data_IF_019634092714
#
_entry.id   IF_019634092714
#
_cell.length_a   1.000
_cell.length_b   1.000
_cell.length_c   1.000
_cell.angle_alpha   90.00
_cell.angle_beta   90.00
_cell.angle_gamma   90.00
#
_symmetry.space_group_name_H-M   'P 1'
#
loop_
_entity.id
_entity.type
_entity.pdbx_description
1 polymer ?
#
# COMPACT_ATOMS: atom_id res chain seq x y z
N UNK A 1 -22.66 13.01 20.79
CA UNK A 1 -21.72 12.46 19.31
C UNK A 1 -20.70 13.30 18.78
N UNK A 2 -19.53 12.83 18.86
CA UNK A 2 -18.25 13.37 18.95
C UNK A 2 -17.73 12.99 17.81
N UNK A 3 -18.17 14.21 16.79
CA UNK A 3 -17.52 13.71 15.33
C UNK A 3 -16.07 14.05 15.56
N UNK A 4 -15.58 12.48 15.65
CA UNK A 4 -13.75 12.39 15.34
C UNK A 4 -13.27 12.93 14.29
N UNK A 5 -12.67 14.32 14.38
CA UNK A 5 -11.93 14.60 12.87
C UNK A 5 -11.00 13.93 12.38
N UNK A 6 -11.21 13.97 11.04
CA UNK A 6 -9.83 12.81 10.07
C UNK A 6 -8.60 14.43 10.83
N UNK A 7 -7.37 13.03 11.37
CA UNK A 7 -6.57 14.92 11.00
C UNK A 7 -6.04 15.78 10.19
N UNK A 8 -6.19 16.92 10.19
CA UNK A 8 -6.18 17.65 9.84
C UNK A 8 -4.93 17.54 9.01
N UNK A 9 -4.90 18.02 7.97
CA UNK A 9 -4.10 18.01 6.53
C UNK A 9 -2.91 18.80 7.23
N UNK A 10 -2.11 18.41 7.92
CA UNK A 10 -1.08 18.83 8.66
C UNK A 10 -0.07 18.52 7.35
N UNK A 11 0.70 19.39 6.92
CA UNK A 11 2.06 20.07 6.01
C UNK A 11 2.19 18.43 5.54
N UNK A 12 1.56 17.83 4.46
CA UNK A 12 1.92 16.12 3.79
C UNK A 12 2.81 17.26 2.93
N UNK A 13 4.26 16.70 2.83
CA UNK A 13 5.05 17.11 1.62
C UNK A 13 4.95 15.99 0.84
N UNK A 14 4.06 16.39 -0.17
CA UNK A 14 3.82 15.29 -1.69
C UNK A 14 4.32 15.74 -2.59
N UNK A 15 5.51 14.76 -3.53
CA UNK A 15 5.88 15.50 -4.69
C UNK A 15 4.92 14.38 -5.61
N UNK A 16 3.41 15.19 -6.20
CA UNK A 16 3.10 15.36 -6.91
C UNK A 16 3.20 14.18 -8.47
N UNK A 17 4.28 13.72 -8.48
CA UNK A 17 5.03 13.83 -9.71
C UNK A 17 3.76 12.53 -10.58
N UNK A 18 3.57 12.36 -12.27
CA UNK A 18 2.56 11.70 -12.62
C UNK A 18 3.49 10.33 -12.70
N UNK A 19 2.61 9.22 -12.96
CA UNK A 19 2.81 8.06 -12.84
C UNK A 19 4.32 7.23 -13.41
N UNK A 20 4.17 7.93 -14.74
CA UNK A 20 4.91 7.54 -15.56
C UNK A 20 6.57 8.00 -15.72
N UNK A 21 6.61 9.23 -14.95
CA UNK A 21 8.26 10.18 -14.32
C UNK A 21 8.30 9.83 -13.24
N UNK A 22 7.56 8.85 -11.71
CA UNK A 22 7.74 8.97 -10.93
C UNK A 22 9.11 7.97 -10.63
N UNK A 23 10.22 8.60 -9.59
CA UNK A 23 11.51 7.41 -9.90
C UNK A 23 10.95 5.93 -9.19
N UNK A 24 10.03 6.06 -8.17
CA UNK A 24 10.07 4.63 -8.32
C UNK A 24 8.57 4.39 -8.08
N UNK A 25 7.32 3.51 -8.62
CA UNK A 25 6.56 3.62 -9.16
C UNK A 25 5.32 2.59 -8.17
N UNK A 26 5.67 1.94 -7.42
CA UNK A 26 5.25 1.00 -6.32
C UNK A 26 6.17 0.87 -4.83
N UNK A 27 5.76 1.28 -3.75
CA UNK A 27 6.28 1.08 -2.83
C UNK A 27 5.55 -0.32 -1.91
N UNK A 28 5.99 -1.30 -1.29
CA UNK A 28 5.69 -2.54 -0.69
C UNK A 28 5.97 -2.69 0.55
N UNK A 29 5.09 -2.99 1.44
CA UNK A 29 5.24 -2.64 2.91
C UNK A 29 4.21 -3.50 3.45
N UNK A 30 4.61 -4.98 4.76
CA UNK A 30 4.11 -5.45 5.31
C UNK A 30 2.84 -4.80 6.29
N UNK A 31 1.87 -4.80 6.68
CA UNK A 31 1.11 -3.64 7.84
C UNK A 31 2.17 -3.57 9.07
N UNK A 32 2.38 -4.89 9.21
CA UNK A 32 3.46 -4.91 11.09
C UNK A 32 4.34 -5.72 10.83
N UNK A 33 5.25 -5.57 11.44
CA UNK A 33 6.86 -6.12 11.19
C UNK A 33 6.65 -8.18 11.69
N UNK A 34 5.92 -8.70 11.24
CA UNK A 34 5.50 -9.98 11.41
C UNK A 34 6.22 -11.13 10.14
N UNK A 35 6.93 -11.79 10.62
CA UNK A 35 7.59 -12.89 9.44
C UNK A 35 6.85 -13.91 8.17
N UNK A 36 5.52 -13.69 8.60
CA UNK A 36 4.06 -14.45 8.35
C UNK A 36 3.88 -13.35 7.12
N UNK A 37 4.31 -12.15 6.96
CA UNK A 37 3.75 -11.56 5.79
C UNK A 37 4.88 -11.31 4.89
N UNK A 38 6.01 -11.45 5.85
CA UNK A 38 6.80 -11.58 4.21
C UNK A 38 7.12 -11.78 3.30
N UNK A 39 6.85 -13.43 3.27
CA UNK A 39 6.45 -14.27 2.20
C UNK A 39 5.63 -13.67 0.69
N UNK A 40 4.34 -12.63 1.06
CA UNK A 40 3.80 -12.38 0.27
C UNK A 40 4.29 -11.26 -0.52
N UNK A 41 4.96 -10.40 0.71
CA UNK A 41 6.15 -9.32 -0.22
C UNK A 41 7.04 -9.43 -0.89
N UNK A 42 8.02 -10.64 -0.83
CA UNK A 42 8.78 -11.32 -1.34
C UNK A 42 8.37 -11.96 -2.66
N UNK A 43 7.00 -12.51 -2.85
CA UNK A 43 6.11 -12.56 -3.88
C UNK A 43 6.34 -11.82 -4.72
N UNK A 44 5.44 -10.18 -4.42
CA UNK A 44 5.38 -9.06 -5.15
C UNK A 44 6.40 -8.30 -5.70
N UNK A 45 7.80 -8.17 -4.70
CA UNK A 45 8.90 -7.88 -5.30
C UNK A 45 9.27 -8.35 -6.12
N UNK A 46 9.34 -10.21 -6.72
CA UNK A 46 9.68 -10.29 -7.50
C UNK A 46 8.92 -10.21 -8.82
N UNK A 47 7.60 -10.38 -8.92
CA UNK A 47 6.75 -9.95 -9.93
C UNK A 47 7.13 -8.87 -10.04
N UNK A 48 6.88 -7.95 -9.66
CA UNK A 48 7.21 -6.22 -9.87
C UNK A 48 8.67 -6.14 -10.99
N UNK A 49 9.79 -6.67 -10.41
CA UNK A 49 10.93 -7.10 -11.10
C UNK A 49 10.27 -7.77 -12.45
N UNK A 50 9.48 -8.90 -12.68
CA UNK A 50 9.74 -9.30 -13.73
C UNK A 50 8.72 -8.39 -15.04
N UNK A 51 8.25 -7.32 -14.58
CA UNK A 51 7.68 -6.61 -15.28
C UNK A 51 8.16 -5.38 -15.43
N UNK A 52 9.57 -4.87 -14.57
CA UNK A 52 10.43 -4.19 -14.55
C UNK A 52 9.71 -2.59 -13.99
N UNK A 53 9.05 -2.97 -12.97
CA UNK A 53 7.99 -1.92 -12.15
C UNK A 53 9.56 -1.40 -11.17
N UNK A 54 9.10 0.26 -11.27
CA UNK A 54 10.41 0.16 -10.09
C UNK A 54 9.87 0.02 -8.69
N UNK A 55 10.38 -0.30 -7.87
CA UNK A 55 9.50 -0.31 -6.73
C UNK A 55 10.52 -0.14 -5.80
N UNK A 56 10.12 -0.01 -4.15
CA UNK A 56 10.75 0.23 -2.81
C UNK A 56 10.07 -1.19 -1.94
N UNK A 57 10.93 -1.47 -1.28
CA UNK A 57 10.32 -2.39 0.21
C UNK A 57 10.50 -1.38 1.17
N UNK A 58 9.53 -1.21 1.95
CA UNK A 58 9.32 -0.79 3.27
C UNK A 58 8.65 -2.26 4.49
N UNK A 59 10.13 -2.73 5.03
CA UNK A 59 9.96 -3.34 6.11
C UNK A 59 10.24 -2.90 7.73
N UNK A 60 10.49 -1.70 7.43
CA UNK A 60 10.52 -0.60 9.02
C UNK A 60 9.27 -1.31 10.28
N UNK A 61 9.67 -1.52 11.30
CA UNK A 61 8.56 -1.48 12.10
C UNK A 61 8.40 0.19 12.29
N UNK A 62 7.81 0.92 11.92
CA UNK A 62 7.37 2.48 12.08
C UNK A 62 5.77 2.24 11.56
N UNK A 63 5.18 3.16 12.06
CA UNK A 63 3.78 2.88 11.71
C UNK A 63 3.28 3.10 10.31
N UNK A 64 2.40 2.90 9.77
CA UNK A 64 2.03 2.37 8.43
C UNK A 64 1.26 4.01 7.86
N UNK A 65 1.54 5.32 9.01
CA UNK A 65 0.76 6.11 8.57
C UNK A 65 2.14 7.25 7.79
N UNK A 66 3.28 6.63 8.88
CA UNK A 66 4.97 7.01 8.49
C UNK A 66 5.52 7.03 7.36
N UNK A 67 5.06 5.25 7.09
CA UNK A 67 5.36 5.36 5.86
C UNK A 67 4.83 5.60 4.62
N UNK A 68 3.77 5.62 4.44
CA UNK A 68 3.04 6.49 3.22
C UNK A 68 3.52 8.23 3.47
N UNK A 69 4.05 8.67 4.69
CA UNK A 69 4.35 10.34 4.20
C UNK A 69 5.76 10.06 3.87
N UNK A 70 6.60 9.47 4.49
CA UNK A 70 8.48 9.26 3.46
C UNK A 70 7.99 8.91 2.05
N UNK A 71 6.82 8.02 1.87
CA UNK A 71 6.46 7.88 0.28
C UNK A 71 6.12 8.59 -0.72
N UNK A 72 5.29 9.53 -0.06
CA UNK A 72 4.43 10.74 -0.90
C UNK A 72 5.54 11.43 -0.93
N UNK A 73 6.83 12.24 -0.27
CA UNK A 73 7.81 12.99 -0.40
C UNK A 73 8.74 11.87 -1.36
N UNK A 74 8.71 10.65 -1.31
CA UNK A 74 9.55 10.28 -2.53
C UNK A 74 8.93 10.58 -3.55
N UNK A 75 7.45 10.94 -3.98
CA UNK A 75 7.05 11.19 -5.04
C UNK A 75 6.42 9.62 -5.75
N UNK A 76 6.32 8.78 -4.84
CA UNK A 76 6.09 7.18 -5.92
C UNK A 76 4.42 7.21 -5.20
N UNK A 77 3.86 6.91 -6.43
CA UNK A 77 2.12 7.09 -7.11
C UNK A 77 1.33 5.96 -6.03
N UNK A 78 1.66 5.08 -6.29
CA UNK A 78 1.04 3.65 -5.15
C UNK A 78 1.82 3.24 -4.20
N UNK A 79 1.39 2.55 -2.80
CA UNK A 79 1.84 2.15 -2.13
C UNK A 79 0.62 0.22 -2.07
N UNK A 80 1.45 -0.68 -2.03
CA UNK A 80 0.74 -1.90 -1.84
C UNK A 80 1.38 -2.10 -0.05
N UNK A 81 -0.18 -2.84 0.34
CA UNK A 81 0.22 -2.68 2.28
C UNK A 81 -0.16 -4.69 2.26
N UNK A 82 0.62 -5.45 2.61
CA UNK A 82 0.47 -6.50 2.97
C UNK A 82 -0.18 -7.11 4.57
N UNK A 83 -0.98 -7.40 4.69
CA UNK A 83 -2.10 -7.75 6.14
C UNK A 83 -2.23 -9.13 5.95
N UNK A 84 -2.64 -9.21 7.60
CA UNK A 84 -2.83 -10.68 8.09
C UNK A 84 -3.93 -11.33 6.92
N UNK A 85 -5.04 -10.67 6.38
CA UNK A 85 -6.13 -10.82 5.48
C UNK A 85 -5.30 -11.46 3.93
N UNK A 86 -4.47 -10.48 3.94
CA UNK A 86 -3.82 -11.83 2.42
C UNK A 86 -3.00 -12.71 2.48
N UNK A 87 -2.52 -13.13 3.92
CA UNK A 87 -2.33 -14.96 4.56
C UNK A 87 -3.43 -15.58 4.38
N UNK A 88 -4.74 -15.20 5.03
CA UNK A 88 -5.85 -16.06 4.77
C UNK A 88 -7.10 -15.63 3.17
N UNK A 89 -7.20 -14.73 2.99
CA UNK A 89 -7.71 -14.68 1.34
C UNK A 89 -7.13 -14.21 0.27
N UNK A 90 -5.73 -14.19 0.44
CA UNK A 90 -5.36 -13.48 -0.82
C UNK A 90 -5.20 -12.67 -1.46
N UNK A 91 -5.35 -11.28 -0.84
CA UNK A 91 -5.61 -10.06 -0.94
C UNK A 91 -4.69 -8.93 -0.84
N UNK A 92 -4.51 -8.36 -1.11
CA UNK A 92 -3.58 -6.81 -0.74
C UNK A 92 -4.60 -5.62 -0.81
N UNK A 93 -4.07 -4.70 -0.27
CA UNK A 93 -4.44 -3.34 -0.30
C UNK A 93 -3.39 -2.27 -1.15
N UNK A 94 -4.15 -1.72 -1.96
CA UNK A 94 -3.11 -0.61 -3.50
C UNK A 94 -3.71 0.67 -2.61
N UNK A 95 -3.16 1.82 -1.87
CA UNK A 95 -3.74 2.70 -1.90
C UNK A 95 -2.58 4.29 -3.06
N UNK A 96 -3.45 4.73 -3.64
CA UNK A 96 -3.08 6.11 -4.34
C UNK A 96 -2.87 7.16 -3.56
N UNK A 97 -1.37 7.92 -4.18
CA UNK A 97 -0.61 9.18 -3.13
C UNK A 97 -1.75 10.08 -3.23
N UNK A 98 -2.15 10.09 -4.33
CA UNK A 98 -2.68 11.60 -4.58
C UNK A 98 -4.22 12.16 -3.93
N UNK A 99 -4.92 10.76 -3.79
CA UNK A 99 -6.05 11.11 -3.41
C UNK A 99 -6.64 10.33 -1.92
N UNK A 100 -4.88 9.61 -1.29
CA UNK A 100 -5.09 8.73 -0.60
C UNK A 100 -6.04 7.58 -0.27
N UNK A 101 -6.91 7.45 -0.87
CA UNK A 101 -8.00 6.59 -1.21
C UNK A 101 -7.39 5.22 -1.55
N UNK A 102 -8.10 3.49 -0.96
CA UNK A 102 -7.25 2.35 -0.57
C UNK A 102 -8.62 1.29 -1.52
N UNK A 103 -7.60 0.53 -2.19
CA UNK A 103 -8.84 -0.37 -2.69
C UNK A 103 -8.25 -1.86 -3.01
N UNK A 104 -9.12 -2.88 -2.15
CA UNK A 104 -9.17 -4.18 -1.67
C UNK A 104 -8.48 -5.55 -2.94
N UNK A 105 -6.90 -5.85 -3.66
CA UNK A 105 -7.47 -6.02 -4.85
C UNK A 105 -6.82 -7.89 -4.39
N UNK A 106 -7.32 -8.89 -5.06
CA UNK A 106 -6.26 -9.92 -5.27
C UNK A 106 -5.16 -10.11 -5.38
N UNK A 107 -4.34 -11.13 -4.56
CA UNK A 107 -2.77 -10.91 -4.95
C UNK A 107 -2.13 -11.16 -6.55
N UNK A 108 -3.30 -12.30 -7.12
CA UNK A 108 -2.85 -12.50 -8.52
C UNK A 108 -3.05 -11.24 -9.31
N UNK A 109 -4.08 -10.17 -8.83
CA UNK A 109 -4.34 -9.03 -9.74
C UNK A 109 -3.54 -7.74 -9.53
N UNK A 110 -2.53 -8.13 -8.34
CA UNK A 110 -2.07 -6.37 -7.84
C UNK A 110 -1.38 -5.46 -9.01
N UNK A 111 -0.35 -6.25 -9.36
CA UNK A 111 0.73 -6.44 -10.44
C UNK A 111 0.38 -6.15 -11.66
N UNK A 112 -0.75 -7.16 -12.34
CA UNK A 112 -1.17 -6.67 -13.16
C UNK A 112 -1.95 -5.02 -13.15
N UNK A 113 -2.64 -4.57 -12.31
CA UNK A 113 -3.58 -3.99 -11.72
C UNK A 113 -2.05 -2.57 -11.89
N UNK A 114 -1.22 -2.55 -10.90
CA UNK A 114 -0.14 -1.45 -11.08
C UNK A 114 0.67 -1.12 -12.02
N UNK A 115 0.87 -2.10 -13.44
CA UNK A 115 1.19 -2.08 -14.58
C UNK A 115 0.09 -1.05 -15.19
N UNK A 116 -1.33 -1.56 -15.24
CA UNK A 116 -2.27 0.16 -15.82
C UNK A 116 -2.18 0.66 -15.37
N UNK A 117 -2.14 1.09 -14.00
CA UNK A 117 -2.02 2.42 -13.11
C UNK A 117 -0.70 3.08 -13.42
N UNK A 118 0.15 2.61 -13.81
CA UNK A 118 1.29 3.05 -14.31
C UNK A 118 1.89 3.71 -15.63
N UNK A 119 0.96 3.20 -16.95
CA UNK A 119 1.12 3.06 -17.99
C UNK A 119 0.18 4.78 -17.98
N UNK A 120 -0.04 5.18 -17.81
CA UNK A 120 -0.54 6.73 -17.62
C UNK A 120 -2.08 6.97 -18.25
N UNK A 121 -2.85 6.03 -18.32
CA UNK A 121 -3.55 6.20 -18.84
C UNK A 121 -4.67 6.89 -17.97
N UNK A 122 -5.82 7.96 -18.27
CA UNK A 122 -6.73 8.53 -17.21
C UNK A 122 -7.62 8.12 -17.91
N UNK A 123 -8.44 8.15 -17.21
CA UNK A 123 -8.37 7.75 -15.41
C UNK A 123 -8.03 6.54 -15.00
N UNK A 124 -7.04 5.96 -14.85
CA UNK A 124 -7.02 4.32 -14.34
C UNK A 124 -7.50 4.56 -13.21
N UNK A 125 -7.13 5.13 -12.10
CA UNK A 125 -7.46 5.00 -10.85
C UNK A 125 -8.88 5.06 -10.85
N UNK A 126 -9.65 6.00 -10.95
CA UNK A 126 -11.16 6.06 -10.67
C UNK A 126 -11.75 4.90 -11.51
N UNK A 127 -11.08 3.97 -12.42
CA UNK A 127 -11.86 2.83 -12.42
C UNK A 127 -11.14 1.60 -12.10
N UNK A 128 -10.02 1.69 -11.31
CA UNK A 128 -9.45 0.84 -10.41
C UNK A 128 -10.40 0.44 -9.19
N UNK A 129 -11.19 2.44 -8.71
CA UNK A 129 -11.94 2.28 -8.05
C UNK A 129 -13.59 1.92 -8.02
N UNK A 130 -13.49 1.33 -8.87
CA UNK A 130 -15.02 1.12 -9.79
C UNK A 130 -14.82 -0.36 -9.71
N UNK A 131 -13.87 -1.39 -10.53
CA UNK A 131 -13.36 -2.38 -9.97
C UNK A 131 -13.32 -3.15 -9.32
N UNK A 132 -12.82 -2.55 -7.55
CA UNK A 132 -11.88 -3.18 -6.63
C UNK A 132 -12.86 -2.41 -5.61
N UNK A 133 -13.57 -3.32 -4.55
CA UNK A 133 -14.15 -2.87 -3.42
C UNK A 133 -12.99 -1.75 -2.46
N UNK A 134 -13.72 -1.02 -1.78
CA UNK A 134 -12.58 0.05 -1.26
C UNK A 134 -12.09 -0.34 0.25
N UNK A 135 -11.23 0.32 0.87
CA UNK A 135 -10.21 -0.10 2.25
C UNK A 135 -10.24 0.62 2.52
N UNK A 136 -10.77 0.61 3.92
CA UNK A 136 -10.71 1.51 5.22
C UNK A 136 -9.27 2.02 5.65
N UNK A 137 -8.75 3.14 5.92
CA UNK A 137 -7.34 3.39 6.36
C UNK A 137 -7.25 2.57 7.90
N UNK A 138 -6.23 1.68 8.12
CA UNK A 138 -6.05 0.99 9.12
C UNK A 138 -5.84 2.33 10.09
N UNK A 139 -6.64 2.76 11.22
CA UNK A 139 -6.26 3.60 12.17
C UNK A 139 -4.46 3.72 12.68
N UNK A 140 -3.68 4.79 12.90
CA UNK A 140 -2.33 5.36 13.14
C UNK A 140 -2.11 4.50 14.56
N UNK A 141 -2.06 3.64 15.11
CA UNK A 141 -2.25 3.21 16.90
C UNK A 141 -2.30 1.41 16.77
N UNK A 142 -3.01 0.99 16.21
CA UNK A 142 -3.44 -0.54 16.34
C UNK A 142 -3.10 -1.50 15.29
N UNK A 143 -1.09 -1.61 16.04
CA UNK A 143 -0.62 -2.69 15.72
C UNK A 143 -1.06 -3.80 17.00
N UNK A 144 -2.12 -4.66 16.84
CA UNK A 144 -2.43 -5.67 17.35
C UNK A 144 -1.39 -6.26 17.98
N UNK A 145 -0.69 -6.36 19.00
CA UNK A 145 0.56 -6.92 19.48
C UNK A 145 -0.39 -8.35 20.00
N UNK A 146 -0.57 -9.19 18.65
CA UNK A 146 -0.66 -10.13 19.02
C UNK A 146 0.48 -11.13 19.77
N UNK A 147 0.28 -11.09 21.02
CA UNK A 147 1.34 -12.57 21.78
C UNK A 147 0.87 -13.89 21.35
N UNK A 148 1.51 -14.02 20.31
CA UNK A 148 1.85 -15.44 20.20
C UNK A 148 3.31 -15.94 21.44
N UNK A 149 2.82 -15.97 22.75
CA UNK A 149 3.48 -16.66 23.63
C UNK A 149 3.13 -18.36 23.41
N UNK A 150 4.67 -18.81 23.02
CA UNK A 150 4.53 -20.35 23.02
C UNK A 150 4.34 -20.94 24.62
N UNK A 151 3.24 -21.41 24.57
CA UNK A 151 2.88 -22.37 25.10
C UNK A 151 3.84 -23.58 25.51
N UNK A 152 4.41 -23.89 26.79
CA UNK A 152 6.12 -24.91 26.56
C UNK A 152 5.85 -25.02 28.33
#
# INVERSE_FOLDING_TARGET
KASRAQPSREKRSVFALPPPIAPYKVMVCPLMPKAALLPPVQLLAAELSRVRLAYLIDTSGVPIGRRYARTDELGVPYCVTVDPTTTREGTVTIRERDSCTQIRVPLAEAVPCLVRLCAGASPAWAEAQRQYPPQEAVPAGEGTGESDGPEG
#
